data_IF_910573979340
#
_entry.id   IF_910573979340
#
_cell.length_a   1.000
_cell.length_b   1.000
_cell.length_c   1.000
_cell.angle_alpha   90.00
_cell.angle_beta   90.00
_cell.angle_gamma   90.00
#
_symmetry.space_group_name_H-M   'P 1'
#
loop_
_entity.id
_entity.type
_entity.pdbx_description
1 polymer ?
#
# COMPACT_ATOMS: atom_id res chain seq x y z
N UNK A 1 16.89 11.14 -17.39
CA UNK A 1 17.55 9.73 -17.53
C UNK A 1 18.41 9.46 -16.71
N UNK A 2 19.10 9.98 -15.92
CA UNK A 2 19.88 9.31 -14.68
C UNK A 2 19.01 8.99 -13.65
N UNK A 3 18.34 9.77 -13.10
CA UNK A 3 17.20 9.57 -12.09
C UNK A 3 16.47 8.05 -12.35
N UNK A 4 16.06 8.48 -13.71
CA UNK A 4 14.74 7.06 -13.92
C UNK A 4 15.67 5.98 -14.21
N UNK A 5 16.86 5.50 -14.87
CA UNK A 5 17.51 4.68 -14.43
C UNK A 5 17.57 3.58 -13.06
N UNK A 6 18.07 4.84 -12.47
CA UNK A 6 18.50 4.43 -10.87
C UNK A 6 17.04 4.15 -10.26
N UNK A 7 16.25 4.54 -10.23
CA UNK A 7 15.07 4.55 -10.02
C UNK A 7 14.66 2.84 -10.65
N UNK A 8 14.60 2.54 -11.67
CA UNK A 8 13.91 1.00 -12.00
C UNK A 8 15.47 0.15 -11.62
N UNK A 9 16.24 0.26 -11.77
CA UNK A 9 17.23 -0.30 -11.04
C UNK A 9 16.94 -0.86 -9.82
N UNK A 10 16.35 0.31 -8.62
CA UNK A 10 16.04 0.01 -7.40
C UNK A 10 14.39 -1.03 -7.73
N UNK A 11 13.79 -0.53 -8.82
CA UNK A 11 12.28 -1.51 -8.49
C UNK A 11 12.67 -2.88 -9.39
N UNK A 12 13.92 -3.32 -9.65
CA UNK A 12 13.95 -4.90 -9.51
C UNK A 12 14.18 -5.68 -8.96
N UNK A 13 14.43 -5.43 -7.46
CA UNK A 13 14.57 -6.21 -6.14
C UNK A 13 13.30 -6.89 -5.89
N UNK A 14 12.06 -5.54 -5.93
CA UNK A 14 10.56 -5.49 -5.48
C UNK A 14 9.90 -7.18 -6.50
N UNK A 15 10.51 -6.16 -8.02
CA UNK A 15 9.49 -7.79 -9.12
C UNK A 15 10.14 -8.82 -9.22
N UNK A 16 11.41 -8.84 -8.55
CA UNK A 16 12.18 -10.31 -7.82
C UNK A 16 11.52 -11.25 -7.00
N UNK A 17 11.03 -10.33 -5.49
CA UNK A 17 10.26 -10.57 -4.62
C UNK A 17 9.00 -10.85 -4.98
N UNK A 18 7.93 -10.45 -5.68
CA UNK A 18 7.00 -10.86 -6.06
C UNK A 18 6.86 -12.62 -6.70
N UNK A 19 7.81 -12.75 -7.97
CA UNK A 19 7.83 -13.74 -8.67
C UNK A 19 8.65 -14.75 -7.75
N UNK A 20 9.28 -14.63 -6.55
CA UNK A 20 9.88 -15.67 -5.83
C UNK A 20 8.77 -16.11 -4.48
N UNK A 21 7.33 -14.97 -4.17
CA UNK A 21 6.30 -15.02 -3.50
C UNK A 21 5.79 -16.21 -4.50
N UNK A 22 4.99 -16.28 -5.53
CA UNK A 22 4.64 -16.83 -6.24
C UNK A 22 5.57 -18.43 -6.19
N UNK A 23 6.36 -18.48 -6.40
CA UNK A 23 7.36 -19.52 -6.57
C UNK A 23 6.92 -20.44 -5.59
N UNK A 24 7.58 -19.77 -4.26
CA UNK A 24 7.52 -20.51 -3.01
C UNK A 24 5.82 -20.50 -2.81
N UNK A 25 5.23 -19.99 -2.45
CA UNK A 25 3.87 -19.63 -2.20
C UNK A 25 2.62 -20.99 -2.73
N UNK A 26 4.02 -21.78 -3.65
CA UNK A 26 3.25 -22.84 -4.36
C UNK A 26 3.30 -24.25 -3.60
N UNK A 27 3.80 -24.23 -3.04
CA UNK A 27 4.35 -25.48 -2.22
C UNK A 27 4.50 -25.57 -0.50
N UNK A 28 3.74 -26.49 -0.17
CA UNK A 28 2.87 -26.32 1.65
C UNK A 28 4.89 -26.35 2.20
N UNK A 29 4.02 -25.30 3.69
CA UNK A 29 5.60 -24.66 4.44
C UNK A 29 5.87 -26.14 4.89
N UNK A 30 5.68 -27.32 5.44
CA UNK A 30 6.59 -28.35 5.33
C UNK A 30 6.99 -29.11 4.21
N UNK A 31 8.00 -29.28 3.97
CA UNK A 31 8.34 -29.90 2.81
C UNK A 31 8.29 -31.90 3.29
N UNK A 32 8.25 -32.59 4.40
CA UNK A 32 8.30 -33.58 4.84
C UNK A 32 6.75 -34.33 4.32
N UNK A 33 5.87 -33.29 5.01
CA UNK A 33 4.51 -33.50 5.20
C UNK A 33 3.43 -33.30 3.81
N UNK A 34 2.70 -34.25 3.09
CA UNK A 34 2.03 -33.85 2.04
C UNK A 34 0.26 -33.80 2.96
N UNK A 35 -0.16 -32.16 2.91
CA UNK A 35 -1.10 -32.07 3.61
C UNK A 35 -2.33 -32.55 2.70
N UNK A 36 -2.38 -32.90 1.72
CA UNK A 36 -3.32 -34.36 0.60
C UNK A 36 -4.23 -32.81 0.14
N UNK A 37 -4.44 -31.73 0.06
CA UNK A 37 -5.13 -30.56 -0.85
C UNK A 37 -3.56 -29.27 -1.19
N UNK A 38 -4.69 -28.40 -2.09
CA UNK A 38 -3.80 -27.66 -2.84
C UNK A 38 -3.92 -26.57 -2.37
N UNK A 39 -2.77 -25.72 -2.97
CA UNK A 39 -2.84 -23.91 -2.93
C UNK A 39 -3.89 -23.76 -3.03
N UNK A 40 -4.72 -23.95 -3.36
CA UNK A 40 -6.53 -23.18 -3.52
C UNK A 40 -7.36 -23.69 -2.46
N UNK A 41 -7.06 -24.39 -1.32
CA UNK A 41 -7.47 -25.03 -0.09
C UNK A 41 -6.83 -23.61 1.10
N UNK A 42 -8.16 -22.99 1.82
CA UNK A 42 -8.12 -22.01 2.48
C UNK A 42 -6.95 -22.34 4.02
N UNK A 43 -6.48 -23.58 4.17
CA UNK A 43 -5.89 -23.79 4.81
C UNK A 43 -4.28 -24.64 4.56
N UNK A 44 -4.10 -23.85 3.47
CA UNK A 44 -2.79 -23.84 2.87
C UNK A 44 -2.13 -23.07 3.12
N UNK A 45 -1.19 -23.28 3.86
CA UNK A 45 -0.07 -21.93 4.20
C UNK A 45 1.12 -22.94 3.49
N UNK A 46 1.59 -21.89 2.68
CA UNK A 46 2.74 -22.16 1.21
C UNK A 46 4.24 -21.44 2.37
N UNK A 47 5.38 -22.08 1.34
CA UNK A 47 6.70 -21.69 1.90
C UNK A 47 7.23 -20.31 2.14
N UNK A 48 6.88 -19.47 3.04
CA UNK A 48 6.85 -18.33 3.21
C UNK A 48 8.29 -18.11 3.43
N UNK A 49 8.71 -18.93 4.60
CA UNK A 49 10.29 -18.74 4.85
C UNK A 49 11.19 -18.85 4.50
N UNK A 50 11.24 -19.11 3.42
CA UNK A 50 11.79 -19.88 2.31
C UNK A 50 12.48 -18.78 1.25
N UNK A 51 11.80 -17.17 2.07
CA UNK A 51 12.37 -16.40 0.70
C UNK A 51 13.29 -15.25 1.53
N UNK A 52 13.22 -15.38 2.87
CA UNK A 52 13.99 -14.87 4.32
C UNK A 52 15.51 -15.31 3.84
N UNK A 53 15.23 -16.99 4.04
CA UNK A 53 16.52 -17.62 3.78
C UNK A 53 17.58 -17.34 2.23
N UNK A 54 16.53 -17.43 0.70
CA UNK A 54 17.78 -16.96 0.18
C UNK A 54 18.33 -15.58 0.00
N UNK A 55 16.89 -14.48 0.66
CA UNK A 55 17.25 -12.62 0.44
C UNK A 55 18.43 -13.33 1.32
N UNK A 56 18.73 -13.48 2.26
CA UNK A 56 20.06 -13.70 3.42
C UNK A 56 21.04 -14.12 2.89
N UNK A 57 21.04 -14.88 2.10
CA UNK A 57 22.08 -16.18 1.33
C UNK A 57 22.68 -14.83 0.72
N UNK A 58 21.95 -14.17 -0.31
CA UNK A 58 22.07 -13.23 -1.67
C UNK A 58 23.05 -11.90 -0.99
N UNK A 59 22.53 -11.59 -0.19
CA UNK A 59 22.86 -10.42 0.74
C UNK A 59 24.90 -10.89 1.19
N UNK A 60 24.50 -12.11 1.78
CA UNK A 60 26.85 -12.47 2.30
C UNK A 60 27.12 -12.38 1.17
N UNK A 61 26.50 -13.02 -0.04
CA UNK A 61 27.33 -12.88 -1.68
C UNK A 61 27.32 -11.76 -1.85
N UNK A 62 26.94 -10.75 -1.77
CA UNK A 62 27.11 -9.03 -1.97
C UNK A 62 27.83 -8.43 -1.42
N UNK A 63 27.56 -9.36 -0.24
CA UNK A 63 28.94 -8.28 1.40
C UNK A 63 30.30 -8.57 0.76
N UNK A 64 30.62 -9.96 0.20
CA UNK A 64 32.16 -10.28 0.20
C UNK A 64 32.50 -9.02 -1.10
N UNK A 65 32.11 -8.93 -2.31
CA UNK A 65 33.05 -7.77 -2.57
C UNK A 65 32.65 -6.56 -2.68
N UNK A 66 31.86 -5.85 -1.80
CA UNK A 66 31.69 -4.77 -1.17
C UNK A 66 32.72 -4.71 -0.16
N UNK A 67 32.94 -5.89 0.74
CA UNK A 67 34.19 -5.86 1.38
C UNK A 67 35.81 -5.75 1.42
N UNK A 68 35.79 -6.06 0.28
CA UNK A 68 36.91 -5.89 -1.23
C UNK A 68 37.33 -4.13 -1.49
N UNK A 69 36.15 -3.27 -1.18
CA UNK A 69 36.20 -2.30 -1.75
C UNK A 69 37.63 -1.11 -0.60
N UNK A 70 38.26 -0.88 -1.01
CA UNK A 70 39.40 0.48 -0.86
C UNK A 70 38.23 1.28 0.07
N UNK A 71 39.12 1.51 0.89
CA UNK A 71 38.75 2.55 2.19
C UNK A 71 38.51 4.11 1.68
N UNK A 72 39.56 4.13 0.44
CA UNK A 72 39.76 5.33 -0.67
C UNK A 72 39.18 5.39 -1.84
N UNK A 73 38.62 5.66 -2.68
CA UNK A 73 38.27 5.61 -3.88
C UNK A 73 39.65 6.43 -4.60
N UNK A 74 40.39 5.67 -5.62
CA UNK A 74 41.56 6.73 -6.52
C UNK A 74 40.55 7.85 -7.30
N UNK A 75 40.83 9.01 -6.91
CA UNK A 75 40.94 10.01 -7.84
C UNK A 75 39.57 11.23 -6.57
N UNK A 76 38.95 10.60 -5.71
CA UNK A 76 38.14 11.86 -4.94
C UNK A 76 38.84 13.07 -4.08
N UNK A 77 40.74 12.73 -4.16
CA UNK A 77 41.09 13.62 -3.12
C UNK A 77 40.95 15.13 -4.28
N UNK A 78 40.80 15.28 -5.63
CA UNK A 78 40.76 16.79 -6.13
C UNK A 78 39.60 17.76 -5.70
N UNK A 79 38.58 16.95 -5.00
CA UNK A 79 37.10 18.35 -5.12
C UNK A 79 37.05 18.25 -3.92
N UNK A 80 38.25 18.37 -2.50
CA UNK A 80 37.46 18.85 -1.02
C UNK A 80 38.79 19.00 -1.02
N UNK A 81 39.40 20.13 -0.49
CA UNK A 81 40.30 20.52 0.99
C UNK A 81 39.57 20.57 2.06
N UNK A 82 39.23 19.51 2.19
CA UNK A 82 38.69 19.05 3.86
C UNK A 82 39.53 19.19 4.41
N UNK A 83 39.85 20.19 5.38
CA UNK A 83 40.99 19.85 6.48
C UNK A 83 40.74 18.28 7.17
N UNK A 84 41.85 17.67 6.55
CA UNK A 84 42.30 16.29 7.69
C UNK A 84 42.21 17.13 8.89
N UNK A 85 41.50 16.95 9.81
CA UNK A 85 41.44 16.50 11.52
C UNK A 85 39.77 17.30 11.37
N UNK A 86 38.98 17.98 11.38
CA UNK A 86 37.67 17.82 11.86
C UNK A 86 36.82 16.83 11.59
N UNK A 87 36.69 15.96 12.72
CA UNK A 87 35.69 15.38 12.94
C UNK A 87 34.32 15.61 12.77
N UNK A 88 33.06 14.69 12.07
CA UNK A 88 31.75 15.22 11.83
C UNK A 88 31.21 15.85 12.68
N UNK A 89 31.34 17.15 12.47
CA UNK A 89 31.15 18.43 13.69
C UNK A 89 29.23 18.06 13.30
N UNK A 90 28.75 17.30 14.56
CA UNK A 90 27.38 17.52 14.64
C UNK A 90 26.68 18.36 15.10
N UNK A 91 27.34 19.88 15.13
CA UNK A 91 26.62 21.06 15.20
C UNK A 91 26.83 21.47 14.12
N UNK A 92 27.11 21.38 12.88
CA UNK A 92 26.91 21.42 11.57
C UNK A 92 25.31 20.34 11.16
N UNK A 93 25.65 19.51 11.23
CA UNK A 93 24.27 18.63 11.11
C UNK A 93 23.30 19.06 11.80
N UNK A 94 23.12 19.53 12.75
CA UNK A 94 22.00 20.17 13.55
C UNK A 94 21.44 21.74 13.03
N UNK A 95 22.82 22.42 12.66
CA UNK A 95 22.47 23.74 11.84
C UNK A 95 21.63 23.25 10.26
N UNK A 96 22.41 22.28 9.63
CA UNK A 96 21.74 21.49 8.23
C UNK A 96 20.42 21.25 8.76
N UNK A 97 20.24 20.83 9.55
CA UNK A 97 18.83 19.84 9.58
C UNK A 97 17.56 21.35 10.11
N UNK A 98 18.19 22.47 11.05
CA UNK A 98 17.43 23.23 11.45
C UNK A 98 17.07 24.25 10.45
N UNK A 99 18.15 24.23 8.96
CA UNK A 99 17.59 24.73 8.18
C UNK A 99 16.30 23.99 7.42
N UNK A 100 16.68 22.79 7.19
CA UNK A 100 15.82 22.04 6.20
C UNK A 100 14.77 21.64 6.49
N UNK A 101 14.39 21.93 8.49
CA UNK A 101 13.07 22.29 8.94
C UNK A 101 12.20 23.66 9.18
N UNK A 102 12.93 24.55 8.29
CA UNK A 102 12.37 25.97 8.18
C UNK A 102 12.23 26.14 6.87
N UNK A 103 12.85 25.27 5.77
CA UNK A 103 12.08 25.03 4.52
C UNK A 103 10.69 25.08 3.85
N UNK A 104 9.99 25.22 4.41
CA UNK A 104 8.57 25.38 4.03
C UNK A 104 8.84 24.54 2.47
N UNK A 105 9.55 24.92 1.39
CA UNK A 105 9.17 23.32 0.25
C UNK A 105 9.59 22.19 0.61
N UNK A 106 10.45 22.72 1.34
CA UNK A 106 10.99 20.66 1.95
C UNK A 106 9.99 20.18 2.32
N UNK A 107 9.65 20.87 3.43
CA UNK A 107 8.50 19.89 4.22
C UNK A 107 7.30 19.61 3.43
N UNK A 108 7.06 20.62 2.58
CA UNK A 108 5.97 20.11 1.72
C UNK A 108 6.39 19.31 1.29
N UNK A 109 7.29 18.55 0.43
CA UNK A 109 7.28 17.91 -0.33
C UNK A 109 7.96 16.76 0.81
N UNK A 110 7.84 16.73 1.72
CA UNK A 110 7.86 15.59 2.71
C UNK A 110 6.49 15.09 2.98
N UNK A 111 5.42 15.74 3.32
CA UNK A 111 4.55 15.64 3.79
C UNK A 111 3.58 15.06 2.67
N UNK A 112 3.86 15.83 1.19
CA UNK A 112 3.45 15.08 0.24
C UNK A 112 3.75 13.73 -0.30
N UNK A 113 5.19 12.86 0.09
CA UNK A 113 5.83 11.78 0.00
C UNK A 113 5.02 11.04 0.90
N UNK A 114 5.05 11.17 2.00
CA UNK A 114 4.02 10.41 2.70
C UNK A 114 2.77 10.02 2.74
N UNK A 115 1.78 10.91 2.19
CA UNK A 115 0.27 10.94 1.45
C UNK A 115 0.52 9.92 0.78
N UNK A 116 1.22 10.26 -0.36
CA UNK A 116 1.93 9.25 -1.53
C UNK A 116 1.87 7.97 -0.99
N UNK A 117 2.76 7.94 -0.34
CA UNK A 117 3.24 6.35 0.32
C UNK A 117 2.52 5.31 0.82
N UNK A 118 1.26 5.83 1.91
CA UNK A 118 -0.32 5.73 2.38
C UNK A 118 -1.15 5.11 1.60
N UNK A 119 -0.93 5.95 0.46
CA UNK A 119 -2.17 5.67 -0.72
C UNK A 119 -1.50 4.70 -1.95
N UNK A 120 -0.04 4.73 -1.76
CA UNK A 120 0.50 3.99 -2.76
C UNK A 120 0.65 2.43 -2.29
N UNK A 121 2.27 2.73 -1.24
CA UNK A 121 2.44 1.63 -0.71
C UNK A 121 1.45 0.45 0.06
N UNK A 122 0.54 0.82 1.10
CA UNK A 122 -0.67 0.48 1.27
C UNK A 122 -1.47 -0.02 0.69
N UNK A 123 -2.00 0.25 -0.35
CA UNK A 123 -2.64 -0.32 -1.19
C UNK A 123 -2.11 -1.73 -1.78
N UNK A 124 -0.77 -1.19 -2.51
CA UNK A 124 0.01 -2.29 -2.99
C UNK A 124 0.22 -3.51 -1.84
N UNK A 125 0.48 -3.26 -0.56
CA UNK A 125 0.94 -4.12 0.14
C UNK A 125 -0.43 -5.05 0.68
N UNK A 126 -2.17 -4.90 0.99
CA UNK A 126 -3.07 -5.70 1.04
C UNK A 126 -3.26 -5.88 -0.57
N UNK A 127 -3.19 -5.96 -1.74
CA UNK A 127 -3.67 -5.89 -2.32
C UNK A 127 -3.73 -7.73 -2.98
N UNK A 128 -2.62 -8.54 -2.71
CA UNK A 128 -2.18 -9.85 -2.61
C UNK A 128 -3.75 -10.52 -1.67
N UNK A 129 -3.81 -10.04 -0.64
CA UNK A 129 -4.98 -10.02 0.43
C UNK A 129 -6.12 -9.73 0.10
N UNK A 130 -6.26 -8.98 -0.63
CA UNK A 130 -7.24 -8.57 -1.61
C UNK A 130 -7.94 -9.65 -2.69
N UNK A 131 -6.88 -9.78 -3.86
CA UNK A 131 -7.38 -10.63 -4.66
C UNK A 131 -7.46 -11.85 -4.17
N UNK A 132 -6.90 -12.69 -3.14
CA UNK A 132 -7.26 -14.04 -2.26
C UNK A 132 -8.32 -13.87 -2.06
N UNK A 133 -9.41 -12.73 -1.50
CA UNK A 133 -10.85 -12.78 -1.30
C UNK A 133 -11.58 -12.31 -2.18
N UNK A 134 -11.01 -11.20 -2.62
CA UNK A 134 -11.93 -10.88 -3.87
C UNK A 134 -12.36 -11.65 -5.00
N UNK A 135 -11.74 -12.79 -5.20
CA UNK A 135 -11.10 -13.25 -6.45
C UNK A 135 -11.21 -14.70 -6.02
N UNK A 136 -11.11 -14.94 -5.05
CA UNK A 136 -10.99 -16.86 -4.54
C UNK A 136 -9.30 -16.98 -5.64
N UNK A 137 -8.40 -16.42 -5.58
CA UNK A 137 -7.40 -16.65 -5.97
C UNK A 137 -6.72 -17.52 -4.81
N UNK A 138 -5.37 -18.12 -5.57
CA UNK A 138 -4.46 -18.68 -4.67
C UNK A 138 -3.24 -17.87 -3.62
N UNK A 139 -2.74 -17.90 -2.43
CA UNK A 139 -1.81 -16.90 -2.17
C UNK A 139 -0.74 -16.49 -3.12
N UNK A 140 -0.74 -17.80 -4.19
CA UNK A 140 0.59 -17.52 -4.86
C UNK A 140 0.23 -16.91 -5.88
N UNK A 141 -0.79 -17.16 -6.57
CA UNK A 141 -1.74 -16.67 -8.06
C UNK A 141 -2.01 -15.22 -7.73
N UNK A 142 -2.45 -14.62 -6.53
CA UNK A 142 -2.52 -13.33 -6.11
C UNK A 142 -1.31 -12.31 -5.86
N UNK A 143 -0.03 -13.00 -5.29
CA UNK A 143 1.17 -12.44 -5.20
C UNK A 143 1.69 -12.36 -6.86
N UNK A 144 1.62 -13.12 -7.79
CA UNK A 144 2.01 -12.89 -9.31
C UNK A 144 0.95 -11.87 -9.91
N UNK A 145 -0.27 -11.82 -9.55
CA UNK A 145 -1.22 -10.99 -10.39
C UNK A 145 -1.32 -9.81 -10.28
N UNK A 146 -1.20 -9.52 -8.87
CA UNK A 146 -0.70 -8.17 -7.93
C UNK A 146 0.44 -7.36 -8.32
N UNK A 147 1.52 -7.82 -8.08
CA UNK A 147 2.60 -7.39 -7.82
C UNK A 147 3.44 -7.32 -9.43
N UNK A 148 3.85 -8.39 -9.88
CA UNK A 148 4.73 -8.47 -11.51
C UNK A 148 3.94 -7.78 -12.36
N UNK A 149 2.89 -7.57 -12.29
CA UNK A 149 2.52 -6.95 -13.87
C UNK A 149 2.20 -5.36 -13.28
N UNK A 150 1.82 -4.74 -12.21
CA UNK A 150 1.95 -3.10 -11.44
C UNK A 150 3.69 -2.95 -11.60
N UNK A 151 4.63 -3.63 -10.99
CA UNK A 151 5.68 -3.26 -11.10
C UNK A 151 6.95 -3.50 -12.26
N UNK A 152 6.32 -3.93 -13.51
CA UNK A 152 6.55 -4.30 -14.81
C UNK A 152 6.44 -3.05 -15.41
N UNK A 153 5.17 -2.40 -14.87
CA UNK A 153 4.74 -1.20 -15.59
C UNK A 153 5.40 -0.11 -14.77
N UNK A 154 5.53 -0.08 -13.70
CA UNK A 154 6.55 1.18 -13.23
C UNK A 154 7.79 0.96 -13.77
N UNK A 155 8.45 -0.47 -14.00
CA UNK A 155 10.08 -0.01 -14.40
C UNK A 155 9.73 0.10 -16.03
N UNK A 156 9.06 0.39 -16.73
CA UNK A 156 8.80 0.95 -18.20
C UNK A 156 9.01 1.95 -18.01
N UNK A 157 7.81 2.68 -17.17
CA UNK A 157 6.95 4.05 -16.97
C UNK A 157 8.23 4.90 -17.51
N UNK A 158 9.20 4.41 -15.75
CA UNK A 158 10.26 5.66 -15.08
C UNK A 158 10.96 5.80 -16.10
N UNK A 159 11.47 5.10 -16.86
CA UNK A 159 12.73 5.39 -17.55
C UNK A 159 12.31 5.83 -19.16
N UNK A 160 10.82 5.29 -20.13
CA UNK A 160 10.31 6.63 -20.83
C UNK A 160 9.88 7.97 -20.45
N UNK A 161 9.68 7.83 -19.00
CA UNK A 161 9.22 9.38 -18.53
C UNK A 161 10.11 10.38 -18.69
N UNK A 162 11.48 9.43 -17.97
CA UNK A 162 13.04 10.38 -17.66
C UNK A 162 13.55 10.55 -19.42
N UNK A 163 13.24 10.07 -20.16
CA UNK A 163 13.55 10.70 -21.67
C UNK A 163 12.50 11.45 -22.04
N UNK A 164 11.45 11.27 -21.59
CA UNK A 164 9.98 12.51 -22.24
C UNK A 164 10.70 13.65 -21.57
N UNK A 165 11.29 14.23 -20.44
CA UNK A 165 11.71 15.03 -19.49
C UNK A 165 13.11 15.23 -20.56
N UNK A 166 13.47 14.41 -20.56
CA UNK A 166 15.13 15.27 -21.33
C UNK A 166 15.03 15.31 -22.40
N UNK A 167 13.64 14.83 -23.61
CA UNK A 167 13.59 15.23 -24.61
C UNK A 167 13.00 16.74 -24.52
N UNK A 168 11.51 16.88 -24.34
CA UNK A 168 10.87 17.99 -24.26
C UNK A 168 11.37 19.38 -22.85
N UNK A 169 11.96 18.78 -21.99
CA UNK A 169 12.41 20.03 -21.26
C UNK A 169 11.16 20.80 -20.65
N UNK A 170 10.17 20.34 -20.06
CA UNK A 170 9.00 21.13 -20.07
C UNK A 170 9.15 21.95 -18.72
N UNK A 171 8.49 23.47 -18.90
CA UNK A 171 9.04 24.79 -18.11
C UNK A 171 8.16 24.02 -16.66
N UNK A 172 8.51 24.56 -15.33
CA UNK A 172 7.85 24.42 -14.19
C UNK A 172 6.29 23.76 -14.29
N UNK A 173 5.55 25.19 -14.47
CA UNK A 173 4.45 25.02 -15.10
C UNK A 173 3.35 23.94 -15.75
N UNK A 174 4.10 23.48 -16.97
CA UNK A 174 3.76 22.18 -17.46
C UNK A 174 3.76 21.22 -16.78
N UNK A 175 5.39 20.72 -15.90
CA UNK A 175 5.86 19.91 -15.16
C UNK A 175 4.63 19.46 -13.95
N UNK A 176 4.00 20.46 -13.16
CA UNK A 176 3.51 20.56 -12.30
C UNK A 176 2.05 20.38 -12.33
N UNK A 177 1.52 20.97 -13.77
CA UNK A 177 0.20 20.87 -14.18
C UNK A 177 -0.08 19.06 -14.80
N UNK A 178 1.10 18.48 -15.69
CA UNK A 178 1.00 16.98 -15.46
C UNK A 178 1.00 16.55 -14.41
N UNK A 179 2.36 16.30 -13.66
CA UNK A 179 2.19 15.76 -12.09
C UNK A 179 1.02 15.73 -11.72
N UNK A 180 -0.01 16.85 -11.47
CA UNK A 180 -1.09 16.81 -11.16
C UNK A 180 -1.84 16.00 -11.89
N UNK A 181 -2.29 15.88 -12.97
CA UNK A 181 -3.11 15.19 -13.85
C UNK A 181 -3.03 13.73 -13.29
N UNK A 182 -1.57 13.27 -13.44
CA UNK A 182 -1.32 11.74 -13.14
C UNK A 182 -1.64 11.34 -11.90
N UNK A 183 -1.94 12.38 -10.41
CA UNK A 183 -2.26 12.35 -9.41
C UNK A 183 -3.31 11.80 -9.49
N UNK A 184 -4.56 12.75 -10.28
CA UNK A 184 -5.94 12.68 -10.54
C UNK A 184 -6.38 11.19 -10.63
N UNK A 185 -5.52 11.01 -11.90
CA UNK A 185 -5.82 9.85 -13.05
C UNK A 185 -5.49 8.76 -11.80
N UNK A 186 -4.53 8.54 -11.43
CA UNK A 186 -4.30 7.44 -10.28
C UNK A 186 -5.33 7.16 -9.54
N UNK A 187 -6.07 8.12 -8.73
CA UNK A 187 -6.98 8.76 -7.70
C UNK A 187 -8.40 8.16 -8.19
N UNK A 188 -8.53 8.33 -9.25
CA UNK A 188 -9.92 8.01 -10.16
C UNK A 188 -9.69 6.82 -11.07
N UNK A 189 -8.40 6.13 -10.91
CA UNK A 189 -8.01 4.89 -11.36
C UNK A 189 -8.14 3.56 -10.01
N UNK A 190 -7.69 3.92 -8.69
CA UNK A 190 -8.45 3.72 -7.55
C UNK A 190 -9.48 3.11 -7.07
N UNK A 191 -10.73 4.82 -7.90
CA UNK A 191 -11.87 4.52 -7.83
C UNK A 191 -12.50 3.53 -8.98
N UNK A 192 -12.32 3.36 -10.13
CA UNK A 192 -12.12 2.79 -11.11
C UNK A 192 -12.39 1.08 -11.02
N UNK A 193 -11.29 0.32 -9.91
CA UNK A 193 -10.51 -0.54 -9.08
C UNK A 193 -12.15 -1.06 -8.75
N UNK A 194 -12.91 -0.43 -7.84
CA UNK A 194 -13.83 -0.84 -7.36
C UNK A 194 -14.61 -1.72 -8.18
N UNK A 195 -14.88 -1.51 -9.58
CA UNK A 195 -16.02 -2.08 -10.10
C UNK A 195 -15.68 -3.54 -10.50
N UNK A 196 -14.16 -4.05 -10.93
CA UNK A 196 -13.93 -5.56 -11.34
C UNK A 196 -14.19 -5.82 -9.79
N UNK A 197 -15.29 -7.24 -9.55
CA UNK A 197 -15.60 -8.13 -8.66
C UNK A 197 -16.15 -9.29 -8.65
N UNK A 198 -16.17 -10.21 -7.83
CA UNK A 198 -16.69 -11.24 -7.67
C UNK A 198 -18.41 -11.32 -7.36
N UNK A 199 -19.15 -12.43 -7.74
CA UNK A 199 -20.68 -12.29 -6.93
C UNK A 199 -19.92 -12.37 -5.41
N UNK A 200 -20.90 -11.86 -4.86
CA UNK A 200 -20.99 -12.30 -3.28
C UNK A 200 -21.41 -13.37 -2.88
N UNK A 201 -20.53 -14.69 -2.87
CA UNK A 201 -20.85 -16.02 -1.79
C UNK A 201 -21.46 -15.77 -0.72
N UNK A 202 -22.37 -15.73 -0.07
CA UNK A 202 -23.32 -15.74 0.93
C UNK A 202 -23.13 -16.89 1.92
N UNK A 203 -22.21 -16.94 3.17
CA UNK A 203 -22.18 -17.50 4.09
C UNK A 203 -23.63 -18.18 4.68
N UNK A 204 -23.98 -19.50 4.32
CA UNK A 204 -25.53 -19.93 4.92
C UNK A 204 -25.28 -19.75 6.30
N UNK A 205 -26.60 -19.15 7.06
CA UNK A 205 -26.89 -19.46 8.44
C UNK A 205 -26.12 -18.17 9.11
N UNK A 206 -25.30 -17.35 8.19
CA UNK A 206 -24.46 -16.57 9.36
C UNK A 206 -25.36 -14.75 9.86
N UNK A 207 -24.90 -15.20 11.15
CA UNK A 207 -25.15 -14.26 12.06
C UNK A 207 -24.15 -13.85 12.86
N UNK A 208 -24.48 -12.37 13.26
CA UNK A 208 -23.21 -12.21 14.52
C UNK A 208 -24.00 -11.48 15.62
N UNK A 209 -24.03 -12.48 17.21
CA UNK A 209 -24.68 -11.44 18.22
C UNK A 209 -23.27 -10.81 19.66
N UNK A 210 -24.17 -10.50 20.26
CA UNK A 210 -22.92 -10.37 21.85
C UNK A 210 -22.34 -11.31 22.27
N UNK A 211 -23.06 -12.69 21.55
CA UNK A 211 -22.29 -13.93 22.11
C UNK A 211 -21.08 -14.24 21.15
N UNK A 212 -21.27 -13.99 19.68
CA UNK A 212 -20.81 -14.28 18.71
C UNK A 212 -21.06 -14.84 17.93
N UNK A 213 -20.29 -15.48 16.89
CA UNK A 213 -21.12 -16.19 15.42
C UNK A 213 -21.97 -17.13 15.26
N UNK A 214 -23.13 -16.73 14.92
CA UNK A 214 -24.31 -17.66 14.56
C UNK A 214 -24.14 -18.51 13.29
N UNK A 215 -24.05 -19.90 13.37
CA UNK A 215 -24.44 -20.53 12.42
C UNK A 215 -25.07 -21.71 12.41
N UNK A 216 -25.96 -21.55 13.45
CA UNK A 216 -27.12 -22.49 13.96
C UNK A 216 -28.30 -22.72 12.88
N UNK A 217 -28.92 -23.36 12.46
CA UNK A 217 -30.10 -23.66 11.74
C UNK A 217 -30.64 -24.43 11.95
N UNK A 218 -31.68 -25.06 11.69
CA UNK A 218 -32.76 -26.07 11.97
C UNK A 218 -32.15 -27.32 11.41
N UNK A 219 -31.58 -27.23 10.35
CA UNK A 219 -30.77 -28.59 9.63
C UNK A 219 -29.53 -29.39 10.72
N UNK A 220 -28.76 -28.42 11.42
CA UNK A 220 -27.67 -28.89 12.01
C UNK A 220 -27.54 -28.46 13.29
N UNK A 221 -28.61 -27.98 14.36
CA UNK A 221 -29.13 -27.49 15.51
C UNK A 221 -28.22 -29.37 16.35
N UNK A 222 -28.68 -30.58 15.87
CA UNK A 222 -28.65 -31.93 16.28
C UNK A 222 -26.96 -32.01 16.30
N UNK A 223 -26.06 -31.41 15.68
CA UNK A 223 -24.51 -31.71 15.20
C UNK A 223 -23.39 -30.87 16.23
N UNK A 224 -23.76 -30.30 17.13
CA UNK A 224 -22.47 -29.75 18.30
C UNK A 224 -21.45 -29.06 17.80
N UNK A 225 -21.80 -28.50 16.50
CA UNK A 225 -20.60 -28.31 15.65
C UNK A 225 -19.62 -27.24 16.56
N UNK A 226 -18.49 -27.41 16.60
CA UNK A 226 -17.08 -26.30 16.63
C UNK A 226 -16.98 -25.19 15.89
N UNK A 227 -16.67 -23.96 16.30
CA UNK A 227 -16.63 -22.86 15.70
C UNK A 227 -14.71 -23.15 15.50
N UNK A 228 -13.76 -23.33 16.49
CA UNK A 228 -12.71 -23.60 16.44
C UNK A 228 -11.85 -23.69 15.33
N UNK A 229 -12.62 -24.37 14.22
CA UNK A 229 -11.97 -24.91 13.38
C UNK A 229 -12.76 -24.42 11.56
N UNK A 230 -11.96 -23.51 11.06
CA UNK A 230 -12.83 -23.55 9.54
C UNK A 230 -12.08 -24.27 8.50
N UNK A 231 -13.21 -24.83 8.35
CA UNK A 231 -13.13 -25.80 6.48
C UNK A 231 -14.65 -25.88 5.67
N UNK A 232 -14.34 -24.15 4.82
CA UNK A 232 -15.59 -23.92 4.24
C UNK A 232 -15.69 -25.08 3.03
N UNK A 233 -16.96 -25.18 3.02
CA UNK A 233 -17.31 -26.44 2.09
C UNK A 233 -18.98 -25.57 0.59
N UNK A 234 -18.40 -26.13 -0.26
CA UNK A 234 -19.54 -25.06 -1.57
C UNK A 234 -20.55 -26.45 -1.71
N UNK A 235 -22.08 -25.80 -1.78
CA UNK A 235 -22.97 -26.35 -2.57
C UNK A 235 -22.67 -26.59 -3.97
N UNK A 236 -23.45 -27.85 -4.30
CA UNK A 236 -23.35 -27.89 -5.43
C UNK A 236 -24.21 -26.74 -6.46
N UNK A 237 -24.66 -25.78 -6.57
CA UNK A 237 -25.25 -24.55 -6.69
C UNK A 237 -23.88 -23.70 -6.94
N UNK A 238 -22.52 -23.79 -6.51
CA UNK A 238 -21.70 -22.92 -6.63
C UNK A 238 -21.96 -21.31 -6.06
N UNK A 239 -22.71 -20.76 -5.31
CA UNK A 239 -23.58 -20.13 -5.16
C UNK A 239 -23.48 -19.62 -3.07
N UNK A 240 -23.73 -21.39 -2.47
CA UNK A 240 -23.73 -21.57 -1.12
C UNK A 240 -22.27 -21.97 -0.36
N UNK A 241 -21.90 -21.39 0.44
CA UNK A 241 -20.81 -22.24 1.31
C UNK A 241 -21.11 -21.90 2.33
N UNK A 242 -20.73 -23.16 3.74
CA UNK A 242 -20.96 -23.03 4.50
C UNK A 242 -19.69 -22.97 5.17
N UNK A 243 -19.65 -22.99 6.52
CA UNK A 243 -18.63 -23.07 7.90
C UNK A 243 -17.85 -23.60 7.74
N UNK A 244 -18.27 -24.83 7.43
CA UNK A 244 -17.81 -26.67 7.84
C UNK A 244 -18.36 -28.02 7.38
N UNK A 245 -17.97 -28.67 7.11
CA UNK A 245 -19.00 -29.53 6.83
C UNK A 245 -20.01 -29.87 7.78
N UNK A 246 -19.62 -29.95 9.33
CA UNK A 246 -20.92 -30.13 10.41
C UNK A 246 -21.57 -29.36 9.78
N UNK A 247 -21.62 -27.83 9.87
CA UNK A 247 -22.33 -26.87 9.55
C UNK A 247 -23.04 -26.85 8.53
N UNK A 248 -23.11 -27.78 7.14
CA UNK A 248 -23.14 -28.38 6.20
C UNK A 248 -24.00 -29.24 7.13
N UNK A 249 -24.36 -30.16 7.58
CA UNK A 249 -25.26 -31.26 8.00
C UNK A 249 -24.64 -32.74 7.49
N UNK A 250 -23.58 -32.67 7.00
CA UNK A 250 -22.59 -33.62 5.89
C UNK A 250 -22.55 -34.90 7.29
N UNK A 251 -22.82 -36.59 6.94
CA UNK A 251 -22.26 -37.06 7.48
C UNK A 251 -21.67 -38.26 7.30
N UNK A 252 -21.35 -37.98 5.82
CA UNK A 252 -20.40 -39.05 5.24
C UNK A 252 -19.24 -38.04 3.71
N UNK A 253 -18.26 -38.67 3.77
CA UNK A 253 -17.30 -37.90 2.90
C UNK A 253 -17.08 -38.82 2.16
N UNK A 254 -16.84 -39.11 0.77
CA UNK A 254 -16.55 -39.90 -0.20
C UNK A 254 -15.19 -39.57 -1.16
N UNK A 255 -14.44 -39.22 -1.24
CA UNK A 255 -13.20 -38.81 -2.05
C UNK A 255 -12.78 -37.23 -1.62
N UNK A 256 -13.08 -36.62 -2.56
CA UNK A 256 -12.97 -35.34 -1.71
C UNK A 256 -14.69 -34.60 -1.91
N UNK A 257 -15.26 -34.98 -1.33
CA UNK A 257 -16.97 -34.66 -1.31
C UNK A 257 -17.37 -35.40 -0.28
N UNK A 258 -18.06 -34.13 0.24
CA UNK A 258 -18.77 -34.57 1.61
C UNK A 258 -20.32 -34.83 0.74
N UNK A 259 -20.95 -36.00 1.62
CA UNK A 259 -22.21 -36.12 1.31
C UNK A 259 -23.05 -36.27 2.40
N UNK A 260 -24.62 -36.53 2.36
CA UNK A 260 -25.54 -36.63 3.45
C UNK A 260 -25.69 -35.21 3.80
N UNK A 261 -25.49 -34.28 3.19
CA UNK A 261 -25.57 -32.80 3.59
C UNK A 261 -27.18 -32.11 3.97
N UNK A 262 -27.65 -32.19 5.11
CA UNK A 262 -28.74 -31.94 5.59
C UNK A 262 -29.48 -30.32 5.27
N UNK A 263 -28.30 -30.06 5.44
CA UNK A 263 -28.59 -28.34 5.05
C UNK A 263 -28.47 -27.59 3.94
N UNK A 264 -28.34 -28.53 2.72
CA UNK A 264 -28.68 -28.23 1.53
C UNK A 264 -29.89 -28.56 0.89
N UNK A 265 -30.89 -29.48 1.57
CA UNK A 265 -32.64 -29.02 1.63
C UNK A 265 -32.68 -28.02 1.81
N UNK A 266 -32.55 -27.59 2.74
CA UNK A 266 -33.32 -26.37 3.59
C UNK A 266 -32.93 -25.45 2.17
N UNK A 267 -32.17 -25.27 1.49
CA UNK A 267 -32.17 -24.30 0.56
C UNK A 267 -32.87 -24.34 -1.09
N UNK A 268 -33.39 -26.14 -0.88
CA UNK A 268 -34.47 -26.67 -2.21
C UNK A 268 -33.06 -27.04 -3.35
N UNK A 269 -31.77 -27.66 -2.43
CA UNK A 269 -31.25 -28.21 -3.51
C UNK A 269 -31.30 -29.71 -3.44
N UNK A 270 -31.99 -30.38 -4.73
CA UNK A 270 -32.05 -31.97 -4.41
C UNK A 270 -30.76 -32.41 -4.34
N UNK A 271 -29.29 -31.98 -4.53
CA UNK A 271 -28.30 -32.50 -4.21
C UNK A 271 -27.65 -32.96 -2.79
N UNK A 272 -27.67 -33.79 -2.11
CA UNK A 272 -26.84 -33.53 -0.93
C UNK A 272 -25.65 -33.62 -0.65
N UNK A 273 -24.74 -33.43 -1.91
CA UNK A 273 -23.19 -33.48 -2.01
C UNK A 273 -22.85 -31.89 -1.90
N UNK A 274 -21.50 -31.64 -1.18
CA UNK A 274 -20.91 -30.65 -0.99
C UNK A 274 -19.41 -31.30 -1.11
N UNK A 275 -18.41 -30.01 -1.41
CA UNK A 275 -17.27 -30.12 -2.38
C UNK A 275 -16.39 -29.18 -1.08
N UNK A 276 -15.46 -29.62 -1.22
CA UNK A 276 -14.47 -28.70 -0.19
C UNK A 276 -13.70 -27.49 -0.68
N UNK A 277 -13.37 -26.27 0.10
CA UNK A 277 -13.24 -25.23 -0.29
C UNK A 277 -14.64 -23.94 -0.60
N UNK A 278 -14.18 -23.11 -0.99
CA UNK A 278 -14.89 -21.54 -1.32
C UNK A 278 -15.94 -22.34 -2.25
N UNK A 279 -16.73 -21.60 -2.89
CA UNK A 279 -17.61 -21.77 -4.22
C UNK A 279 -16.82 -20.93 -4.55
N UNK A 280 -16.86 -21.04 -6.43
CA UNK A 280 -16.22 -20.35 -7.31
C UNK A 280 -16.86 -20.05 -8.33
N UNK A 281 -17.43 -18.87 -8.59
CA UNK A 281 -17.97 -18.17 -9.98
C UNK A 281 -17.24 -18.23 -11.22
N UNK A 282 -17.89 -18.66 -12.22
CA UNK A 282 -17.05 -19.00 -13.64
C UNK A 282 -16.35 -17.13 -14.01
N UNK A 283 -17.28 -16.20 -13.68
CA UNK A 283 -16.74 -15.55 -13.76
C UNK A 283 -15.71 -14.34 -13.06
N UNK A 284 -15.74 -15.23 -12.27
CA UNK A 284 -14.45 -14.34 -11.14
C UNK A 284 -12.73 -14.25 -12.06
N UNK A 285 -12.84 -15.05 -12.38
CA UNK A 285 -11.16 -15.14 -13.47
C UNK A 285 -11.15 -14.17 -14.31
N UNK A 286 -12.23 -13.75 -14.98
CA UNK A 286 -12.02 -13.19 -15.97
C UNK A 286 -11.92 -11.09 -14.94
N UNK A 287 -13.06 -11.31 -13.96
CA UNK A 287 -12.53 -10.10 -13.09
C UNK A 287 -11.51 -9.90 -12.95
N UNK A 288 -10.80 -11.39 -12.16
CA UNK A 288 -9.55 -11.15 -11.92
C UNK A 288 -8.42 -10.39 -12.92
N UNK A 289 -8.66 -10.83 -14.29
CA UNK A 289 -7.94 -10.26 -14.99
C UNK A 289 -8.36 -9.01 -15.81
N UNK A 290 -9.29 -8.51 -16.31
CA UNK A 290 -9.83 -7.17 -15.87
C UNK A 290 -8.72 -6.38 -15.03
N UNK A 291 -8.93 -6.46 -13.87
CA UNK A 291 -7.91 -5.94 -12.24
C UNK A 291 -7.17 -5.87 -12.84
N UNK A 292 -6.12 -7.41 -12.98
CA UNK A 292 -4.79 -7.13 -13.25
C UNK A 292 -4.34 -6.64 -14.65
N UNK A 293 -5.36 -6.32 -15.58
CA UNK A 293 -4.90 -5.44 -16.78
C UNK A 293 -4.51 -3.73 -16.53
N UNK A 294 -5.64 -3.59 -15.44
CA UNK A 294 -6.37 -2.23 -15.40
C UNK A 294 -5.32 -1.54 -14.08
N UNK A 295 -5.07 -2.17 -13.43
CA UNK A 295 -4.22 -1.85 -12.35
C UNK A 295 -2.68 -1.25 -12.97
N UNK A 296 -1.70 -2.28 -13.66
CA UNK A 296 -0.52 -1.93 -14.36
C UNK A 296 -0.64 -0.88 -15.32
N UNK A 297 -2.07 -0.34 -16.10
CA UNK A 297 -2.36 0.59 -16.79
C UNK A 297 -2.09 1.69 -15.84
N UNK A 298 -2.85 2.22 -15.28
CA UNK A 298 -3.14 3.45 -14.01
C UNK A 298 -1.40 3.66 -13.41
N UNK A 299 -0.81 2.09 -12.91
CA UNK A 299 0.50 2.68 -12.39
C UNK A 299 1.30 3.19 -13.64
N UNK A 300 1.19 2.44 -14.81
CA UNK A 300 1.89 3.32 -15.67
C UNK A 300 2.29 4.31 -16.06
N UNK A 301 0.82 4.77 -16.40
CA UNK A 301 0.07 6.41 -16.52
C UNK A 301 0.92 7.62 -15.78
N UNK A 302 0.41 6.89 -13.98
CA UNK A 302 1.00 7.67 -12.94
C UNK A 302 1.91 7.91 -12.62
N UNK A 303 2.87 6.98 -13.23
CA UNK A 303 4.53 6.71 -12.55
C UNK A 303 5.68 7.62 -14.10
N UNK A 304 4.82 7.93 -14.61
CA UNK A 304 5.64 8.61 -16.17
C UNK A 304 6.05 9.49 -16.07
N UNK A 305 5.74 10.40 -15.00
CA UNK A 305 6.70 11.75 -14.17
C UNK A 305 7.47 11.73 -13.29
N UNK A 306 7.35 9.99 -12.73
CA UNK A 306 8.12 9.48 -11.51
C UNK A 306 9.54 10.23 -11.16
N UNK A 307 10.49 10.56 -12.30
CA UNK A 307 12.08 10.77 -12.50
C UNK A 307 12.07 12.28 -12.20
N UNK A 308 10.99 12.98 -12.11
CA UNK A 308 11.11 14.37 -11.87
C UNK A 308 10.95 15.10 -10.00
N UNK A 309 10.40 14.10 -9.50
CA UNK A 309 10.32 14.35 -8.48
C UNK A 309 11.85 14.63 -7.52
N UNK A 310 12.23 13.70 -7.69
CA UNK A 310 14.17 13.94 -7.30
C UNK A 310 14.51 15.22 -7.70
N UNK A 311 14.46 15.63 -9.26
CA UNK A 311 14.90 17.08 -9.84
C UNK A 311 14.16 17.94 -8.72
N UNK A 312 13.39 18.01 -8.75
CA UNK A 312 12.24 18.96 -8.09
C UNK A 312 12.68 19.13 -6.69
N UNK A 313 13.24 18.13 -5.93
CA UNK A 313 13.56 18.08 -4.14
C UNK A 313 15.06 18.89 -4.35
N UNK A 314 15.96 18.19 -5.33
CA UNK A 314 17.25 18.44 -5.37
C UNK A 314 17.46 20.21 -5.39
N UNK A 315 15.97 20.98 -6.60
CA UNK A 315 16.11 21.91 -6.70
C UNK A 315 16.39 23.08 -5.45
N UNK A 316 15.02 22.41 -4.51
CA UNK A 316 14.86 23.25 -3.46
C UNK A 316 15.61 23.45 -2.39
N UNK A 317 17.22 22.56 -2.57
CA UNK A 317 17.42 22.64 -1.27
C UNK A 317 19.08 23.32 -1.31
N UNK A 318 19.68 24.19 -0.91
CA UNK A 318 20.98 24.73 -1.09
C UNK A 318 21.89 23.43 -1.11
N UNK A 319 23.00 23.77 -2.19
CA UNK A 319 23.78 22.47 -2.75
C UNK A 319 24.95 21.87 -1.46
N UNK A 320 25.24 22.65 0.06
CA UNK A 320 25.64 22.51 0.78
C UNK A 320 25.13 21.47 1.68
N UNK A 321 23.23 21.11 1.98
CA UNK A 321 22.33 20.80 2.35
C UNK A 321 21.91 19.34 1.66
N UNK A 322 22.23 19.14 0.58
CA UNK A 322 21.47 18.24 -0.42
C UNK A 322 21.76 16.91 0.30
N UNK A 323 22.88 16.26 1.16
CA UNK A 323 22.83 15.13 1.35
C UNK A 323 22.56 15.00 2.75
N UNK A 324 22.51 15.89 3.93
CA UNK A 324 21.42 15.83 4.59
C UNK A 324 20.40 15.63 4.82
N UNK A 325 19.92 16.64 3.65
CA UNK A 325 18.09 16.58 2.73
C UNK A 325 17.85 15.54 2.58
N UNK A 326 18.41 14.79 1.57
CA UNK A 326 17.91 12.99 1.03
C UNK A 326 18.22 12.40 2.23
N UNK A 327 19.36 12.40 3.35
CA UNK A 327 19.22 11.10 4.72
C UNK A 327 18.12 11.51 5.44
N UNK A 328 17.76 13.37 5.65
CA UNK A 328 16.40 13.52 6.43
C UNK A 328 15.06 12.62 5.83
N UNK A 329 14.89 13.06 4.55
CA UNK A 329 13.96 12.58 3.76
C UNK A 329 13.62 11.10 4.28
N UNK A 330 14.58 10.03 3.83
CA UNK A 330 14.08 8.56 3.83
C UNK A 330 14.45 8.44 5.18
N UNK A 331 14.78 8.95 6.31
CA UNK A 331 14.52 8.68 7.89
C UNK A 331 13.14 9.51 8.51
N UNK A 332 12.44 10.25 8.04
CA UNK A 332 11.00 10.81 7.86
C UNK A 332 9.96 9.70 7.70
N UNK A 333 10.42 9.77 6.09
CA UNK A 333 9.37 8.45 5.53
C UNK A 333 9.25 7.35 6.19
N UNK A 334 10.03 6.41 6.35
CA UNK A 334 10.79 5.04 7.08
C UNK A 334 10.01 5.36 8.73
N UNK A 335 10.10 6.97 9.65
CA UNK A 335 9.61 6.92 10.69
C UNK A 335 7.83 6.85 10.10
N UNK A 336 7.08 7.34 9.35
CA UNK A 336 5.95 7.66 9.10
C UNK A 336 5.82 6.06 8.28
N UNK A 337 6.67 5.02 8.41
CA UNK A 337 6.35 3.85 7.33
C UNK A 337 5.08 2.98 8.50
N UNK A 338 4.41 3.34 8.62
CA UNK A 338 3.66 2.68 9.59
C UNK A 338 2.22 2.30 8.52
N UNK A 339 2.08 2.09 7.55
CA UNK A 339 1.24 1.77 6.28
C UNK A 339 0.86 0.63 6.43
N UNK A 340 1.68 -0.56 7.03
CA UNK A 340 0.91 -1.94 7.07
C UNK A 340 0.15 -2.12 8.15
N UNK A 341 0.79 -1.65 9.22
CA UNK A 341 -0.24 -1.26 10.31
C UNK A 341 -1.25 -0.62 10.07
N UNK A 342 -1.74 0.46 9.60
CA UNK A 342 -3.34 1.31 8.67
C UNK A 342 -3.46 0.28 8.51
N UNK A 343 -3.14 0.34 7.27
CA UNK A 343 -4.26 -0.40 6.20
C UNK A 343 -4.41 -2.16 6.76
N UNK A 344 -3.50 -3.22 7.69
CA UNK A 344 -4.09 -3.81 8.72
C UNK A 344 -5.04 -3.69 9.52
N UNK A 345 -5.13 -3.27 10.38
CA UNK A 345 -6.47 -2.84 11.20
C UNK A 345 -7.58 -1.94 10.10
N UNK A 346 -7.45 -1.70 9.11
CA UNK A 346 -8.65 -1.05 8.04
C UNK A 346 -9.12 -2.75 7.72
N UNK A 347 -8.08 -2.98 7.08
CA UNK A 347 -8.57 -4.61 6.82
C UNK A 347 -9.27 -5.77 7.57
N UNK A 348 -8.50 -5.44 8.76
CA UNK A 348 -9.01 -6.34 10.15
C UNK A 348 -10.86 -5.60 10.55
N UNK A 349 -11.04 -4.40 10.65
CA UNK A 349 -12.14 -3.90 10.68
C UNK A 349 -13.56 -4.41 9.27
N UNK A 350 -12.88 -5.09 8.56
CA UNK A 350 -13.71 -5.74 7.32
C UNK A 350 -13.57 -7.56 7.69
N UNK A 351 -13.13 -8.14 8.40
CA UNK A 351 -13.43 -8.88 9.20
C UNK A 351 -14.42 -9.23 10.09
N UNK A 352 -15.01 -10.57 9.26
CA UNK A 352 -16.69 -11.16 10.07
C UNK A 352 -16.01 -12.44 11.07
N UNK A 353 -15.08 -13.18 10.71
CA UNK A 353 -14.84 -14.26 11.31
C UNK A 353 -13.45 -14.62 11.90
N UNK A 354 -13.66 -14.55 13.01
CA UNK A 354 -11.52 -14.45 13.27
C UNK A 354 -11.62 -15.98 14.13
N UNK A 355 -10.39 -16.36 13.74
CA UNK A 355 -9.67 -17.18 14.46
C UNK A 355 -9.30 -17.28 15.75
N UNK A 356 -9.84 -18.32 16.85
CA UNK A 356 -9.77 -18.50 18.23
C UNK A 356 -9.09 -19.34 18.76
N UNK A 357 -7.77 -19.54 18.99
CA UNK A 357 -7.04 -20.29 19.61
C UNK A 357 -6.59 -20.01 20.47
N UNK A 358 -6.41 -20.82 21.60
CA UNK A 358 -6.62 -20.37 23.07
C UNK A 358 -6.73 -18.87 23.65
N UNK A 359 -8.33 -18.62 23.30
CA UNK A 359 -8.25 -17.50 23.65
C UNK A 359 -7.87 -16.50 23.09
N UNK A 360 -6.60 -16.37 21.97
CA UNK A 360 -6.31 -14.98 21.61
C UNK A 360 -6.93 -14.94 19.84
N UNK A 361 -7.06 -13.97 19.75
CA UNK A 361 -7.83 -13.52 18.45
C UNK A 361 -6.17 -13.71 16.99
N UNK A 362 -6.67 -14.90 16.43
CA UNK A 362 -5.68 -14.87 15.00
C UNK A 362 -5.90 -14.15 14.12
N UNK A 363 -5.25 -14.90 12.68
CA UNK A 363 -5.82 -14.54 10.93
C UNK A 363 -7.36 -14.34 11.51
N UNK A 364 -7.44 -13.22 10.53
CA UNK A 364 -9.27 -13.66 10.36
C UNK A 364 -9.43 -14.57 8.74
N UNK A 365 -10.26 -15.29 9.02
CA UNK A 365 -10.97 -16.47 8.10
C UNK A 365 -11.59 -15.96 6.46
N UNK A 366 -12.99 -15.13 7.28
CA UNK A 366 -14.00 -14.54 6.06
C UNK A 366 -13.86 -13.12 6.13
N UNK A 367 -13.76 -12.73 5.39
CA UNK A 367 -14.19 -10.65 4.83
C UNK A 367 -15.50 -10.70 4.47
N UNK A 368 -16.00 -9.92 4.97
CA UNK A 368 -16.61 -8.39 4.33
C UNK A 368 -16.16 -7.99 2.94
N UNK A 369 -15.99 -8.74 1.95
CA UNK A 369 -15.57 -8.39 0.63
C UNK A 369 -15.70 -7.05 -0.28
N UNK A 370 -17.46 -6.60 0.22
CA UNK A 370 -17.91 -5.37 -0.17
C UNK A 370 -17.10 -4.23 0.55
N UNK A 371 -17.16 -4.44 2.03
CA UNK A 371 -16.28 -3.30 3.41
C UNK A 371 -15.12 -3.13 2.54
N UNK A 372 -14.02 -4.26 2.05
CA UNK A 372 -13.07 -4.34 2.07
C UNK A 372 -12.53 -3.83 0.77
N UNK A 373 -13.25 -3.95 -0.55
CA UNK A 373 -13.24 -3.08 -1.76
C UNK A 373 -13.11 -1.89 -1.27
N UNK A 374 -14.56 -1.25 -0.90
CA UNK A 374 -14.43 -0.32 -0.37
C UNK A 374 -13.23 0.69 0.46
N UNK A 375 -12.83 0.10 1.22
CA UNK A 375 -11.97 0.33 2.19
C UNK A 375 -10.75 0.64 1.43
N UNK A 376 -10.21 -0.31 1.05
CA UNK A 376 -8.70 -0.53 0.38
C UNK A 376 -8.96 0.87 -0.44
N UNK A 377 -9.54 0.63 -2.01
CA UNK A 377 -9.37 1.53 -2.74
C UNK A 377 -10.07 2.76 -2.53
N UNK A 378 -10.96 3.07 -1.61
CA UNK A 378 -11.31 4.36 -0.88
C UNK A 378 -10.29 5.08 -0.26
N UNK A 379 -9.73 4.25 0.50
CA UNK A 379 -8.50 4.87 1.33
C UNK A 379 -7.54 5.49 0.58
N UNK A 380 -7.19 4.39 -0.07
CA UNK A 380 -6.23 4.54 -1.27
C UNK A 380 -6.47 5.59 -2.59
N UNK A 381 -7.73 5.87 -2.62
CA UNK A 381 -7.90 6.88 -3.40
C UNK A 381 -7.89 8.70 -2.84
N UNK A 382 -8.57 8.26 -1.47
CA UNK A 382 -8.42 9.66 -0.37
C UNK A 382 -6.82 9.46 -0.06
N UNK A 383 -5.71 9.00 0.18
CA UNK A 383 -4.86 9.29 0.37
C UNK A 383 -4.30 9.60 -1.03
N UNK A 384 -4.53 9.22 -1.86
CA UNK A 384 -4.06 9.76 -3.32
C UNK A 384 -4.40 11.38 -3.77
N UNK A 385 -5.70 11.71 -3.60
CA UNK A 385 -6.18 12.49 -3.79
C UNK A 385 -6.42 13.78 -2.82
N UNK A 386 -5.66 13.21 -1.35
CA UNK A 386 -5.63 14.28 -0.47
C UNK A 386 -4.05 14.82 -0.79
N UNK A 387 -3.00 14.39 -1.25
CA UNK A 387 -1.82 14.04 -2.24
C UNK A 387 -1.91 15.36 -3.21
N UNK A 388 -3.11 14.90 -3.95
CA UNK A 388 -3.70 16.02 -5.16
C UNK A 388 -4.15 17.64 -4.36
N UNK A 389 -3.79 17.92 -3.03
CA UNK A 389 -3.76 19.32 -2.90
C UNK A 389 -2.36 19.83 -2.31
N UNK A 390 -1.55 19.12 -2.91
CA UNK A 390 -0.71 19.76 -3.23
C UNK A 390 -0.29 20.47 -4.87
N UNK A 391 -1.38 20.32 -5.64
CA UNK A 391 -2.02 21.16 -5.83
C UNK A 391 -2.81 22.79 -5.70
N UNK A 392 -1.93 22.78 -4.44
CA UNK A 392 -1.95 24.19 -3.40
C UNK A 392 -0.65 24.73 -3.87
N UNK A 393 0.36 23.81 -3.79
CA UNK A 393 1.62 24.15 -4.07
C UNK A 393 1.35 24.95 -6.07
N UNK A 394 0.74 24.82 -6.60
CA UNK A 394 0.14 26.18 -7.18
C UNK A 394 -0.36 27.12 -6.95
N UNK A 395 0.19 27.51 -5.55
CA UNK A 395 0.82 29.21 -5.08
C UNK A 395 1.97 29.11 -4.65
N UNK A 396 2.85 28.35 -4.48
CA UNK A 396 4.28 28.64 -4.46
C UNK A 396 5.11 29.27 -5.57
N UNK A 397 4.36 28.21 -6.84
CA UNK A 397 5.00 28.47 -8.22
C UNK A 397 4.51 29.93 -8.10
N UNK A 398 3.29 30.30 -8.43
CA UNK A 398 3.17 31.75 -8.48
C UNK A 398 3.78 32.52 -8.04
N UNK A 399 4.51 32.61 -6.47
CA UNK A 399 4.80 33.39 -5.77
C UNK A 399 6.19 33.94 -5.93
N UNK A 400 6.74 32.11 -6.50
CA UNK A 400 8.04 32.20 -7.09
C UNK A 400 8.23 33.00 -8.59
N UNK A 401 7.06 32.98 -10.01
CA UNK A 401 7.21 33.49 -11.23
C UNK A 401 6.93 35.54 -11.14
N UNK A 402 6.27 35.97 -9.89
CA UNK A 402 6.70 37.08 -10.02
C UNK A 402 7.62 38.16 -9.20
N UNK A 403 8.74 37.56 -8.50
CA UNK A 403 9.99 37.97 -8.02
C UNK A 403 11.08 37.75 -9.28
N UNK A 404 11.45 36.88 -10.16
CA UNK A 404 12.38 36.79 -11.26
C UNK A 404 11.85 37.75 -12.23
N UNK A 405 11.06 38.64 -12.25
CA UNK A 405 10.92 39.96 -13.12
C UNK A 405 11.33 41.23 -12.42
N UNK A 406 11.59 41.31 -11.76
CA UNK A 406 12.05 42.25 -11.15
C UNK A 406 13.44 42.19 -10.01
N UNK A 407 14.55 41.85 -10.68
CA UNK A 407 15.88 42.48 -9.78
C UNK A 407 16.81 40.96 -9.36
N UNK A 408 17.81 41.38 -10.14
CA UNK A 408 19.04 41.04 -10.02
C UNK A 408 19.52 40.57 -8.36
N UNK A 409 20.28 40.16 -8.15
CA UNK A 409 21.47 39.70 -6.46
C UNK A 409 21.08 39.97 -5.85
N UNK A 410 20.47 39.76 -4.25
CA UNK A 410 20.09 40.21 -3.13
C UNK A 410 20.43 39.70 -1.73
N UNK A 411 21.81 39.81 -1.55
CA UNK A 411 22.19 39.62 -0.47
C UNK A 411 21.12 39.47 0.75
N UNK A 412 21.48 38.67 1.88
CA UNK A 412 20.57 38.20 3.20
C UNK A 412 20.65 39.26 4.03
N UNK A 413 20.55 40.50 4.14
CA UNK A 413 20.42 41.77 4.52
C UNK A 413 19.43 42.48 4.79
N UNK A 414 18.31 42.19 3.27
CA UNK A 414 17.27 42.78 3.38
C UNK A 414 16.07 42.44 4.12
N UNK A 415 16.16 41.03 4.07
CA UNK A 415 14.62 40.16 4.65
C UNK A 415 14.43 40.84 6.05
N UNK A 416 15.41 41.65 7.40
CA UNK A 416 14.80 41.64 8.42
C UNK A 416 13.72 43.09 8.47
N UNK A 417 14.28 43.44 7.55
CA UNK A 417 13.78 45.29 7.77
C UNK A 417 12.25 45.05 7.03
N UNK A 418 11.51 43.95 6.42
CA UNK A 418 10.04 43.82 6.01
C UNK A 418 9.08 43.21 7.33
N UNK A 419 10.48 42.28 7.92
CA UNK A 419 9.60 41.86 8.88
C UNK A 419 8.73 43.09 10.44
N UNK A 420 9.81 43.67 10.31
CA UNK A 420 9.33 44.82 11.36
C UNK A 420 8.06 45.45 11.41
N UNK A 421 7.45 46.02 10.41
CA UNK A 421 6.21 46.78 9.54
C UNK A 421 5.08 46.24 10.12
N UNK A 422 4.79 44.69 9.52
CA UNK A 422 3.68 43.89 9.33
C UNK A 422 3.63 43.13 10.98
N UNK A 423 4.15 42.55 11.75
CA UNK A 423 3.49 41.91 12.60
C UNK A 423 2.78 42.48 13.46
N UNK A 424 2.32 43.71 13.60
CA UNK A 424 1.25 44.45 14.45
C UNK A 424 0.07 44.59 14.10
N UNK A 425 -0.26 44.33 13.02
CA UNK A 425 -1.88 44.43 12.50
C UNK A 425 -2.33 43.13 12.01
N UNK A 426 -1.89 42.14 12.33
CA UNK A 426 -2.50 40.74 11.92
C UNK A 426 -2.65 40.03 13.30
N UNK A 427 -2.08 40.67 14.05
CA UNK A 427 -2.41 39.62 15.76
C UNK A 427 -4.42 39.93 15.98
N UNK A 428 -5.12 41.03 15.87
CA UNK A 428 -5.75 41.62 16.08
C UNK A 428 -7.12 40.74 15.22
N UNK A 429 -6.66 40.22 14.31
CA UNK A 429 -7.17 39.66 13.28
C UNK A 429 -7.39 37.71 13.59
N UNK A 430 -6.74 37.62 13.96
CA UNK A 430 -6.54 35.68 14.85
C UNK A 430 -6.96 35.76 16.27
N UNK A 431 -7.15 36.44 16.81
CA UNK A 431 -8.64 36.96 18.53
C UNK A 431 -9.47 36.77 17.67
N UNK A 432 -9.98 37.13 16.92
CA UNK A 432 -11.30 37.04 16.73
C UNK A 432 -11.87 36.16 16.05
N UNK A 433 -11.22 35.07 15.24
CA UNK A 433 -11.17 34.05 14.70
C UNK A 433 -11.02 32.60 15.74
N UNK A 434 -10.61 32.91 16.93
CA UNK A 434 -10.29 32.09 17.79
C UNK A 434 -11.58 31.92 18.79
N UNK A 435 -12.51 33.11 19.05
CA UNK A 435 -13.49 33.51 19.74
C UNK A 435 -15.02 32.67 19.00
N UNK A 436 -14.92 32.77 17.61
CA UNK A 436 -16.24 32.13 16.74
C UNK A 436 -15.99 30.80 16.80
N UNK A 437 -15.03 29.96 17.37
CA UNK A 437 -15.25 28.51 17.04
C UNK A 437 -15.61 27.49 19.14
N UNK A 438 -15.92 28.19 19.78
CA UNK A 438 -16.35 28.38 21.01
C UNK A 438 -17.77 28.31 21.31
N UNK A 439 -18.51 28.24 20.64
CA UNK A 439 -20.02 28.80 20.86
C UNK A 439 -21.08 27.67 20.76
N UNK A 440 -20.42 26.57 19.90
CA UNK A 440 -21.72 24.90 20.08
C UNK A 440 -20.59 24.34 20.75
N UNK A 441 -21.64 23.50 22.12
CA UNK A 441 -21.45 22.26 22.72
C UNK A 441 -20.77 23.35 24.58
N UNK A 442 -22.10 23.93 24.95
CA UNK A 442 -22.65 23.49 26.15
C UNK A 442 -23.98 23.88 26.71
N UNK A 443 -24.80 23.08 26.44
CA UNK A 443 -26.22 23.61 27.82
C UNK A 443 -27.29 22.47 27.20
N UNK A 444 -27.22 21.55 28.39
CA UNK A 444 -28.55 20.26 28.07
C UNK A 444 -27.53 19.97 29.76
N UNK A 445 -28.49 20.49 30.88
CA UNK A 445 -28.79 20.36 32.00
C UNK A 445 -29.98 20.85 32.58
N UNK A 446 -30.96 20.59 32.67
CA UNK A 446 -32.27 20.95 33.49
C UNK A 446 -33.10 20.01 32.82
#
# INVERSE_FOLDING_TARGET
MYFGVIQTSMMLGPLLAYLMSYTFLKYHEDPSTDPGFGPEDPLFIGRWWLGFVLQGVLLLVCAAPFAIFPRRLPGGAKTTKAKEGEGIKLTGLWAALKRLIKNPIFILLLIYEIFWSYGGYGHTMMLPKYMENQFRLSASEASLLSGTPSLSALMVATPIGGYLLYKFKPNAKVLTGSLTVFIVIRALGFLFLMVPKCEIIQMSNFGLNEQGLILEGSCNTNCSCSTNVFEPVCARDGKTTFFSPCHAGCTGKINESFTDCSCLDSYGLEDNFATEGFCIDHGCWTQALIYTITFPIIIFLSNLLNAAKPIIRLRCIETEDKSVALGMFETVLSLFALFPVFFGAIVDSACLVWEKNCGQTGNCWFYDITKFNYLLHGISALFTGTDSTVIAVKRLIKKAVSTDSSSHYINGTQMMVMLSRNGLRKMKLMQMLILFNSKFICNNKD
#
